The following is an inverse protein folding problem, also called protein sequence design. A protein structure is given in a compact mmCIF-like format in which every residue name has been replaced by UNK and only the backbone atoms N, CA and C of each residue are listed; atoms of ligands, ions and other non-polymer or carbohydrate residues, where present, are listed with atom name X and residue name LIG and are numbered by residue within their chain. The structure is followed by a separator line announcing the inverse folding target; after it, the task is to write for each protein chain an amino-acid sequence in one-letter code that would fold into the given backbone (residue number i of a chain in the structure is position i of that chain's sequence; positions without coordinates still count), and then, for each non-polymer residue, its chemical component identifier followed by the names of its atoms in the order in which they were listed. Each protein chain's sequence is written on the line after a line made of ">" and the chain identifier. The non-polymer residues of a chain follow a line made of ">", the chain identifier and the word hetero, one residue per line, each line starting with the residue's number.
data_IF_166201486857
#
_entry.id   IF_166201486857
#
_cell.length_a   1.000
_cell.length_b   1.000
_cell.length_c   1.000
_cell.angle_alpha   90.00
_cell.angle_beta   90.00
_cell.angle_gamma   90.00
#
_symmetry.space_group_name_H-M   'P 1'
#
loop_
_entity.id
_entity.type
_entity.pdbx_description
1 polymer ?
#
# COMPACT_ATOMS: atom_id res chain seq x y z
N UNK A 1 14.37 70.00 -16.79
CA UNK A 1 15.03 69.83 -17.69
C UNK A 1 14.78 68.15 -18.34
N UNK A 2 13.73 68.03 -18.88
CA UNK A 2 13.95 66.95 -20.25
C UNK A 2 15.44 66.17 -20.63
N UNK A 3 15.17 65.37 -21.49
CA UNK A 3 15.36 64.97 -22.29
C UNK A 3 15.06 63.40 -22.05
N UNK A 4 13.93 63.23 -23.33
CA UNK A 4 13.33 61.91 -24.02
C UNK A 4 14.49 60.95 -24.57
N UNK A 5 14.39 59.90 -24.47
CA UNK A 5 14.71 58.88 -25.86
C UNK A 5 14.38 57.60 -25.98
N UNK A 6 13.58 57.03 -27.01
CA UNK A 6 13.06 55.99 -27.48
C UNK A 6 14.06 55.01 -27.91
N UNK A 7 14.15 53.45 -27.91
CA UNK A 7 14.56 53.11 -29.29
C UNK A 7 14.72 51.49 -28.95
N UNK A 8 14.06 50.44 -29.90
CA UNK A 8 13.29 49.33 -29.72
C UNK A 8 14.42 48.34 -30.16
N UNK A 9 14.24 47.09 -29.49
CA UNK A 9 14.94 46.25 -29.29
C UNK A 9 14.24 45.06 -30.60
N UNK A 10 15.04 44.25 -31.38
CA UNK A 10 13.91 43.76 -32.28
C UNK A 10 14.38 42.20 -31.87
N UNK A 11 13.21 41.47 -32.32
CA UNK A 11 12.55 40.00 -32.15
C UNK A 11 13.90 39.55 -32.81
N UNK A 12 14.52 38.69 -31.87
CA UNK A 12 15.55 37.45 -32.35
C UNK A 12 14.92 36.18 -32.13
N UNK A 13 14.00 35.89 -33.71
CA UNK A 13 13.87 34.56 -33.83
C UNK A 13 14.86 33.37 -33.85
N UNK A 14 15.24 32.44 -32.96
CA UNK A 14 16.42 31.41 -32.89
C UNK A 14 15.47 30.09 -32.67
N UNK A 15 15.27 29.76 -33.92
CA UNK A 15 14.92 28.13 -33.93
C UNK A 15 15.79 27.17 -33.32
N UNK A 16 15.37 26.75 -32.41
CA UNK A 16 16.39 25.45 -31.84
C UNK A 16 15.48 24.13 -32.45
N UNK A 17 16.38 23.34 -33.43
CA UNK A 17 15.96 22.19 -33.75
C UNK A 17 15.82 21.05 -32.19
N UNK A 18 14.91 20.70 -32.56
CA UNK A 18 14.59 19.48 -31.67
C UNK A 18 15.28 18.26 -32.11
N UNK A 19 16.48 17.80 -31.64
CA UNK A 19 17.09 16.31 -32.41
C UNK A 19 16.51 16.00 -31.14
N UNK A 20 15.33 14.64 -31.36
CA UNK A 20 14.98 13.50 -30.55
C UNK A 20 16.27 12.48 -30.64
N UNK A 21 16.24 12.27 -29.24
CA UNK A 21 17.02 11.58 -28.64
C UNK A 21 16.49 10.16 -28.13
N UNK A 22 16.10 8.89 -28.48
CA UNK A 22 15.76 8.06 -28.54
C UNK A 22 15.60 7.42 -26.93
N UNK A 23 14.72 7.35 -26.37
CA UNK A 23 14.12 6.54 -25.09
C UNK A 23 15.07 5.14 -25.29
N UNK A 24 15.67 4.80 -25.19
CA UNK A 24 16.33 3.07 -25.05
C UNK A 24 15.14 2.39 -24.18
N UNK A 25 14.50 1.49 -24.40
CA UNK A 25 13.26 0.66 -23.64
C UNK A 25 14.37 -0.53 -23.16
N UNK A 26 13.78 -0.25 -21.65
CA UNK A 26 14.35 -1.20 -20.62
C UNK A 26 13.99 -2.70 -21.22
N UNK A 27 14.57 -3.40 -21.47
CA UNK A 27 14.74 -4.65 -21.93
C UNK A 27 14.18 -5.75 -20.52
N UNK A 28 12.60 -6.12 -20.39
CA UNK A 28 12.76 -6.77 -19.17
C UNK A 28 13.15 -8.27 -19.48
N UNK A 29 14.12 -9.07 -19.12
CA UNK A 29 14.19 -10.30 -19.38
C UNK A 29 13.01 -10.78 -18.77
N UNK A 30 12.72 -11.93 -19.54
CA UNK A 30 11.72 -13.07 -19.95
C UNK A 30 12.19 -14.40 -18.59
N UNK A 31 11.26 -14.52 -17.39
CA UNK A 31 11.49 -15.68 -16.53
C UNK A 31 11.92 -17.02 -17.67
N UNK A 32 12.30 -17.57 -17.83
CA UNK A 32 13.07 -18.94 -18.39
C UNK A 32 11.63 -19.66 -17.71
N UNK A 33 10.81 -20.35 -18.52
CA UNK A 33 10.22 -21.50 -17.96
C UNK A 33 10.78 -22.60 -17.51
N UNK A 34 10.16 -23.41 -16.66
CA UNK A 34 10.54 -24.40 -16.22
C UNK A 34 9.74 -25.86 -17.03
N UNK A 35 10.90 -26.75 -17.78
CA UNK A 35 10.67 -27.76 -18.51
C UNK A 35 9.25 -28.48 -17.28
N UNK A 36 8.19 -29.01 -17.87
CA UNK A 36 7.73 -29.86 -17.39
C UNK A 36 8.35 -31.25 -17.24
N UNK A 37 8.38 -32.27 -16.70
CA UNK A 37 8.86 -33.71 -17.21
C UNK A 37 7.23 -34.62 -17.15
N UNK A 38 7.39 -35.89 -17.86
CA UNK A 38 6.36 -36.46 -18.70
C UNK A 38 5.78 -37.32 -17.78
N UNK A 39 4.35 -37.05 -17.68
CA UNK A 39 3.47 -37.78 -16.51
C UNK A 39 3.46 -39.62 -17.32
N UNK A 40 3.76 -40.53 -16.64
CA UNK A 40 3.39 -42.03 -16.34
C UNK A 40 2.03 -42.26 -16.61
N UNK A 41 1.40 -42.46 -17.21
CA UNK A 41 0.06 -43.00 -16.66
C UNK A 41 0.31 -44.87 -16.46
N UNK A 42 -0.40 -45.43 -15.73
CA UNK A 42 -0.83 -46.89 -16.14
C UNK A 42 -1.95 -47.12 -14.81
N UNK A 43 -3.39 -47.05 -15.24
CA UNK A 43 -3.95 -48.30 -15.94
C UNK A 43 -4.74 -49.63 -14.20
N UNK A 44 -5.92 -49.47 -14.36
CA UNK A 44 -7.22 -49.85 -14.31
C UNK A 44 -7.14 -51.09 -13.02
N UNK A 45 -8.02 -51.14 -11.91
CA UNK A 45 -8.70 -52.27 -11.78
C UNK A 45 -9.38 -51.87 -10.81
N UNK A 46 -11.14 -52.34 -11.09
CA UNK A 46 -12.00 -52.25 -10.15
C UNK A 46 -12.53 -53.76 -9.70
N UNK A 47 -12.92 -53.84 -8.73
CA UNK A 47 -13.87 -54.69 -8.36
C UNK A 47 -15.14 -54.50 -7.35
N UNK A 48 -15.60 -54.38 -7.57
CA UNK A 48 -17.52 -54.98 -6.35
C UNK A 48 -17.20 -54.86 -5.45
N UNK A 49 -18.57 -54.35 -4.88
CA UNK A 49 -19.06 -54.82 -3.73
C UNK A 49 -19.68 -56.30 -3.86
N UNK A 50 -19.99 -56.98 -2.80
CA UNK A 50 -21.72 -56.37 -1.95
C UNK A 50 -21.80 -56.87 -0.36
N UNK A 51 -22.43 -55.91 0.28
CA UNK A 51 -23.64 -56.78 1.17
C UNK A 51 -23.62 -56.69 2.19
N UNK A 52 -24.34 -55.95 3.09
CA UNK A 52 -25.31 -56.51 4.34
C UNK A 52 -24.94 -57.25 5.29
N UNK A 53 -25.64 -57.04 6.79
CA UNK A 53 -26.88 -57.02 7.44
C UNK A 53 -26.54 -56.44 8.82
N UNK A 54 -27.78 -56.13 9.28
CA UNK A 54 -28.38 -55.53 10.35
C UNK A 54 -28.11 -56.31 11.62
N UNK A 55 -28.51 -56.56 12.81
CA UNK A 55 -28.99 -56.21 13.90
C UNK A 55 -28.38 -56.17 15.24
N UNK A 56 -29.05 -55.22 16.32
CA UNK A 56 -30.19 -55.40 17.15
C UNK A 56 -30.25 -55.14 18.30
N UNK A 57 -30.86 -54.29 18.84
CA UNK A 57 -31.64 -54.71 20.28
C UNK A 57 -30.65 -54.44 21.23
N UNK A 58 -31.12 -54.13 22.58
CA UNK A 58 -31.63 -53.66 23.85
C UNK A 58 -30.60 -53.30 25.08
N UNK A 59 -31.42 -52.41 25.91
CA UNK A 59 -31.20 -52.12 27.00
C UNK A 59 -30.83 -53.05 28.12
N UNK A 60 -30.42 -52.67 28.66
CA UNK A 60 -30.56 -53.05 30.55
C UNK A 60 -30.07 -51.96 31.51
N UNK A 61 -30.54 -51.15 32.17
CA UNK A 61 -30.36 -50.66 33.86
C UNK A 61 -29.79 -51.69 34.75
N UNK A 62 -29.28 -50.84 35.79
CA UNK A 62 -28.56 -50.71 37.12
C UNK A 62 -27.74 -51.21 37.87
N UNK A 63 -27.24 -49.90 38.39
CA UNK A 63 -27.56 -49.51 39.83
C UNK A 63 -26.35 -50.27 40.60
N UNK A 64 -25.74 -49.69 41.81
CA UNK A 64 -25.36 -49.22 43.15
C UNK A 64 -24.49 -50.14 43.38
N UNK A 65 -22.97 -49.79 44.06
CA UNK A 65 -22.45 -49.64 44.76
C UNK A 65 -20.89 -48.77 45.22
N UNK A 66 -20.91 -48.39 46.60
CA UNK A 66 -19.91 -48.01 46.78
C UNK A 66 -19.13 -48.76 47.43
N UNK A 67 -17.91 -48.19 47.64
CA UNK A 67 -16.56 -48.74 48.67
C UNK A 67 -15.18 -47.91 48.30
N UNK A 68 -15.14 -47.39 49.40
CA UNK A 68 -14.21 -46.25 49.30
C UNK A 68 -12.74 -47.56 49.89
N UNK A 69 -11.34 -47.46 49.05
CA UNK A 69 -10.31 -47.52 49.88
C UNK A 69 -9.05 -46.31 49.11
N UNK A 70 -8.64 -46.00 49.86
CA UNK A 70 -7.21 -45.02 49.15
C UNK A 70 -6.08 -45.65 49.13
N UNK A 71 -5.70 -45.75 47.94
CA UNK A 71 -4.25 -45.94 47.82
C UNK A 71 -3.41 -45.08 46.95
N UNK A 72 -2.69 -44.25 47.68
CA UNK A 72 -1.69 -43.03 46.92
C UNK A 72 -0.69 -43.90 45.98
N UNK A 73 -0.85 -44.08 45.15
CA UNK A 73 0.63 -43.97 44.12
C UNK A 73 1.07 -42.85 42.90
N UNK A 74 2.00 -42.23 43.08
CA UNK A 74 2.74 -41.05 42.49
C UNK A 74 2.97 -41.64 40.78
N UNK A 75 1.83 -40.66 40.38
CA UNK A 75 1.72 -41.14 38.46
C UNK A 75 1.86 -39.68 38.17
N UNK A 76 3.66 -39.83 37.45
CA UNK A 76 3.90 -38.36 36.72
C UNK A 76 2.60 -38.24 36.24
N UNK A 77 2.13 -37.11 36.36
CA UNK A 77 1.18 -35.59 35.50
C UNK A 77 2.03 -35.39 34.03
N UNK A 78 1.74 -35.96 33.19
CA UNK A 78 1.43 -35.48 32.07
C UNK A 78 0.83 -34.62 31.68
N UNK A 79 1.18 -33.25 31.90
CA UNK A 79 0.05 -31.85 32.00
C UNK A 79 0.01 -32.04 30.32
N UNK A 80 -1.39 -32.53 29.95
CA UNK A 80 -1.96 -32.70 28.43
C UNK A 80 -2.50 -31.06 28.44
N UNK A 81 -1.74 -30.07 28.25
CA UNK A 81 -1.99 -28.72 27.78
C UNK A 81 -3.28 -28.99 26.49
N UNK A 82 -4.35 -28.60 27.11
CA UNK A 82 -5.24 -28.70 26.20
C UNK A 82 -5.29 -27.27 25.37
N UNK A 83 -4.15 -27.00 24.22
CA UNK A 83 -4.89 -25.98 23.29
C UNK A 83 -6.21 -25.72 22.85
N UNK A 84 -6.57 -24.71 23.78
CA UNK A 84 -7.81 -23.99 23.40
C UNK A 84 -7.87 -23.60 21.93
N UNK A 85 -8.62 -24.43 20.97
CA UNK A 85 -8.79 -24.08 19.53
C UNK A 85 -9.45 -22.60 20.08
N UNK A 86 -8.74 -21.38 19.78
CA UNK A 86 -9.38 -19.95 19.81
C UNK A 86 -9.78 -20.13 18.37
N UNK A 87 -11.64 -19.89 18.95
CA UNK A 87 -12.91 -19.75 17.63
C UNK A 87 -12.68 -18.34 17.63
N UNK A 88 -12.53 -18.56 16.11
CA UNK A 88 -12.02 -17.50 14.88
C UNK A 88 -13.08 -16.54 15.11
N UNK A 89 -13.08 -15.46 15.32
CA UNK A 89 -14.24 -14.13 15.58
C UNK A 89 -14.20 -13.99 14.51
N UNK A 90 -15.27 -14.19 13.58
CA UNK A 90 -15.71 -13.53 12.24
C UNK A 90 -15.21 -12.26 12.10
N UNK A 91 -14.12 -11.89 11.33
CA UNK A 91 -14.42 -10.38 11.22
C UNK A 91 -13.17 -9.58 12.09
N UNK A 92 -12.21 -10.49 12.89
CA UNK A 92 -11.14 -10.64 13.36
C UNK A 92 -10.06 -11.28 13.48
N UNK A 93 -8.88 -10.34 12.88
CA UNK A 93 -7.60 -11.29 13.02
C UNK A 93 -6.50 -10.93 14.31
N UNK A 94 -6.21 -11.67 14.42
CA UNK A 94 -4.87 -11.80 15.91
C UNK A 94 -3.70 -11.61 15.09
N UNK A 95 -2.76 -10.23 15.37
CA UNK A 95 -1.98 -10.21 14.89
C UNK A 95 -0.76 -9.58 16.16
N UNK A 96 0.48 -10.32 16.08
CA UNK A 96 1.41 -9.76 17.21
C UNK A 96 0.71 -9.96 18.97
N UNK A 97 -1.11 -10.39 18.84
CA UNK A 97 -1.61 -10.73 20.44
C UNK A 97 -2.69 -9.60 20.23
N UNK A 98 -3.21 -8.40 19.18
CA UNK A 98 -3.68 -7.45 19.09
C UNK A 98 -4.59 -8.27 17.88
N UNK A 99 -6.08 -8.15 18.46
CA UNK A 99 -7.27 -7.86 17.58
C UNK A 99 -7.73 -7.07 16.56
N UNK A 100 -7.51 -7.25 15.42
CA UNK A 100 -7.41 -6.27 14.34
C UNK A 100 -8.71 -6.51 13.15
N UNK A 101 -9.86 -5.61 13.07
CA UNK A 101 -10.81 -5.57 12.09
C UNK A 101 -10.28 -6.48 10.53
N UNK A 102 -10.60 -7.32 10.35
CA UNK A 102 -10.37 -8.14 9.41
C UNK A 102 -11.60 -8.83 8.64
N UNK A 103 -11.40 -8.39 7.14
CA UNK A 103 -12.30 -8.88 6.15
C UNK A 103 -13.83 -8.96 7.00
N UNK A 104 -14.17 -7.52 7.22
CA UNK A 104 -15.73 -7.36 7.64
C UNK A 104 -16.50 -8.02 6.45
N UNK A 105 -16.30 -7.43 5.55
CA UNK A 105 -17.50 -7.17 4.19
C UNK A 105 -16.46 -8.02 3.06
N UNK A 106 -17.10 -8.96 2.53
CA UNK A 106 -16.39 -9.11 1.42
C UNK A 106 -17.07 -9.04 -0.20
N UNK A 107 -15.97 -9.46 -0.97
CA UNK A 107 -16.45 -8.97 -2.44
C UNK A 107 -18.27 -9.56 -3.15
N UNK A 108 -18.38 -10.82 -2.06
CA UNK A 108 -19.79 -11.24 -2.20
C UNK A 108 -21.16 -10.48 -1.48
N UNK A 109 -20.17 -9.75 -0.76
CA UNK A 109 -21.49 -9.23 0.39
C UNK A 109 -20.83 -8.06 0.68
N UNK A 110 -21.04 -6.70 -0.12
CA UNK A 110 -19.74 -5.68 0.13
C UNK A 110 -20.69 -4.79 0.89
N UNK A 111 -19.87 -3.70 1.85
CA UNK A 111 -20.53 -3.08 2.66
C UNK A 111 -20.82 -1.42 1.15
N UNK A 112 -22.56 -1.20 1.45
CA UNK A 112 -22.89 0.00 1.11
C UNK A 112 -22.61 1.26 1.30
N UNK A 113 -21.77 2.15 1.13
CA UNK A 113 -21.25 3.42 1.60
C UNK A 113 -21.50 4.65 0.47
N UNK A 114 -21.46 5.73 0.95
CA UNK A 114 -21.23 6.70 0.36
C UNK A 114 -20.20 7.89 -0.14
N UNK A 115 -19.82 8.31 -1.01
CA UNK A 115 -18.84 9.23 -1.63
C UNK A 115 -19.29 10.60 -0.65
N UNK A 116 -18.82 10.71 0.54
CA UNK A 116 -18.68 12.88 0.83
C UNK A 116 -18.22 13.56 0.27
N UNK A 117 -17.51 13.05 0.08
CA UNK A 117 -16.46 14.14 -1.21
C UNK A 117 -15.42 13.56 -1.84
N UNK A 118 -14.86 14.54 -3.02
CA UNK A 118 -14.21 14.44 -3.92
C UNK A 118 -13.02 15.62 -4.23
N UNK A 119 -11.89 15.59 -4.23
CA UNK A 119 -10.76 16.42 -4.26
C UNK A 119 -9.89 15.75 -5.17
N UNK A 120 -9.80 16.68 -6.26
CA UNK A 120 -8.47 16.61 -7.22
C UNK A 120 -7.23 17.21 -6.43
N UNK A 121 -6.28 16.69 -5.93
CA UNK A 121 -4.75 17.23 -5.43
C UNK A 121 -3.97 17.51 -6.12
N UNK A 122 -3.52 17.18 -7.17
CA UNK A 122 -2.76 17.51 -8.43
C UNK A 122 -2.99 18.30 -8.57
N UNK A 123 -2.20 19.54 -8.85
CA UNK A 123 -2.20 20.63 -9.98
C UNK A 123 -2.75 20.25 -11.69
N UNK A 124 -3.72 20.59 -12.89
CA UNK A 124 -3.20 20.59 -13.66
C UNK A 124 -2.79 21.65 -14.23
N UNK A 125 -1.23 20.90 -14.66
CA UNK A 125 -0.52 21.72 -15.36
C UNK A 125 0.28 21.20 -16.85
N UNK A 126 0.89 21.63 -17.49
CA UNK A 126 1.18 21.26 -18.84
C UNK A 126 2.19 20.06 -18.49
N UNK A 127 3.11 19.92 -16.82
CA UNK A 127 3.97 19.22 -16.59
C UNK A 127 2.88 17.97 -16.20
N UNK A 128 1.76 17.85 -14.93
CA UNK A 128 1.25 17.37 -14.49
C UNK A 128 0.15 17.14 -15.23
N UNK A 129 -0.37 16.26 -16.09
CA UNK A 129 -1.15 15.88 -17.09
C UNK A 129 -1.91 14.65 -16.02
N UNK A 130 -1.72 14.50 -15.38
CA UNK A 130 -2.70 13.46 -14.42
C UNK A 130 -3.68 13.61 -13.37
N UNK A 131 -4.66 13.03 -13.38
CA UNK A 131 -5.54 13.16 -12.17
C UNK A 131 -5.06 12.24 -10.47
N UNK A 132 -4.95 12.96 -9.39
CA UNK A 132 -4.90 12.24 -8.32
C UNK A 132 -5.87 13.09 -7.28
N UNK A 133 -6.90 12.28 -7.00
CA UNK A 133 -7.85 12.69 -6.06
C UNK A 133 -7.64 11.56 -4.99
N UNK A 134 -8.42 12.62 -3.80
CA UNK A 134 -8.44 12.52 -2.48
C UNK A 134 -10.22 12.34 -2.27
N UNK A 135 -10.44 11.15 -1.71
CA UNK A 135 -11.67 11.36 -1.83
C UNK A 135 -12.29 10.35 -0.24
N UNK A 136 -13.16 10.92 0.02
CA UNK A 136 -13.83 10.30 1.82
C UNK A 136 -15.20 9.64 1.15
N UNK A 137 -15.43 8.37 1.91
CA UNK A 137 -16.47 7.57 1.90
C UNK A 137 -16.89 7.61 3.28
N UNK A 138 -17.96 7.87 3.17
CA UNK A 138 -19.16 7.27 4.48
C UNK A 138 -19.34 5.95 5.04
N UNK A 139 -19.13 5.31 5.62
CA UNK A 139 -19.18 4.04 6.10
C UNK A 139 -20.12 3.43 7.38
N UNK A 140 -20.62 4.74 7.84
CA UNK A 140 -21.78 4.83 8.82
C UNK A 140 -21.02 4.37 10.44
N UNK A 141 -19.66 4.11 10.62
CA UNK A 141 -19.22 3.45 12.07
C UNK A 141 -19.28 1.74 11.44
N UNK A 142 -19.72 1.18 10.44
CA UNK A 142 -19.50 -0.27 9.91
C UNK A 142 -17.93 -1.05 9.42
N UNK A 143 -17.55 -0.35 8.95
CA UNK A 143 -16.31 -0.29 8.59
C UNK A 143 -15.44 0.11 9.16
N UNK A 144 -14.99 -0.08 10.39
CA UNK A 144 -13.79 -0.31 11.60
C UNK A 144 -12.51 -0.30 11.05
N UNK A 145 -11.26 0.48 11.07
CA UNK A 145 -10.06 0.28 10.47
C UNK A 145 -9.07 0.55 11.51
N UNK A 146 -7.80 0.27 11.22
CA UNK A 146 -6.76 0.57 11.59
C UNK A 146 -5.70 1.02 10.93
N UNK A 147 -5.12 2.28 10.93
CA UNK A 147 -4.28 2.62 10.20
C UNK A 147 -3.00 1.65 9.75
N UNK A 148 -2.49 1.84 8.54
CA UNK A 148 -1.70 0.31 7.78
C UNK A 148 -2.44 -0.25 6.81
N UNK A 149 -4.09 -0.35 7.17
CA UNK A 149 -5.21 -1.40 6.11
C UNK A 149 -5.23 -0.43 5.02
N UNK A 150 -5.80 -1.90 4.18
CA UNK A 150 -6.37 -0.79 2.88
C UNK A 150 -7.90 -1.68 2.55
N UNK A 151 -8.85 -0.69 1.97
CA UNK A 151 -9.96 -1.54 1.73
C UNK A 151 -10.01 -2.22 0.54
N UNK A 152 -10.89 -2.74 -0.01
CA UNK A 152 -10.98 -2.80 -1.32
C UNK A 152 -12.04 -1.79 -1.53
N UNK A 153 -12.02 -1.23 -3.19
CA UNK A 153 -13.69 -1.10 -3.50
C UNK A 153 -13.74 -1.86 -5.12
N UNK A 154 -15.16 -1.78 -4.80
CA UNK A 154 -15.84 -2.54 -6.50
C UNK A 154 -16.53 -1.26 -7.46
N UNK A 155 -16.32 -1.54 -8.67
CA UNK A 155 -16.61 -0.73 -9.48
C UNK A 155 -17.79 -1.29 -9.88
N UNK A 156 -18.70 -0.69 -10.44
CA UNK A 156 -20.11 -1.10 -11.27
C UNK A 156 -19.42 -1.35 -12.95
N UNK A 157 -20.36 -2.41 -13.05
CA UNK A 157 -20.07 -2.48 -14.23
C UNK A 157 -19.20 -3.72 -14.71
N UNK A 158 -18.81 -3.98 -16.09
CA UNK A 158 -17.81 -5.49 -16.63
C UNK A 158 -16.80 -4.51 -15.75
N UNK A 159 -15.48 -6.01 -15.60
CA UNK A 159 -14.06 -5.48 -15.48
C UNK A 159 -13.76 -5.43 -17.31
N UNK A 160 -12.27 -5.40 -17.53
CA UNK A 160 -11.67 -5.54 -18.98
C UNK A 160 -11.88 -6.65 -19.60
N UNK A 161 -11.94 -7.78 -18.80
CA UNK A 161 -12.21 -9.19 -19.46
C UNK A 161 -14.18 -9.17 -19.27
N UNK A 162 -14.79 -8.44 -19.21
CA UNK A 162 -16.14 -8.81 -19.73
C UNK A 162 -16.75 -9.29 -17.96
N UNK A 163 -15.77 -9.43 -16.96
CA UNK A 163 -16.50 -10.20 -15.89
C UNK A 163 -17.38 -9.05 -15.29
N UNK A 164 -18.78 -9.50 -14.63
CA UNK A 164 -19.47 -8.68 -13.98
C UNK A 164 -19.73 -8.93 -12.34
N UNK A 165 -19.70 -8.45 -11.07
CA UNK A 165 -19.09 -7.29 -11.06
C UNK A 165 -17.25 -7.44 -11.57
N UNK A 166 -17.19 -5.90 -11.54
CA UNK A 166 -16.02 -5.55 -12.04
C UNK A 166 -15.02 -6.30 -10.70
N UNK A 167 -13.12 -6.77 -11.35
CA UNK A 167 -12.98 -7.42 -9.94
C UNK A 167 -12.26 -5.87 -8.82
N UNK A 168 -12.90 -6.53 -7.73
CA UNK A 168 -12.33 -5.26 -6.41
C UNK A 168 -10.89 -4.98 -6.53
N UNK A 169 -10.30 -3.87 -6.57
CA UNK A 169 -8.98 -2.95 -6.25
C UNK A 169 -8.65 -2.61 -4.89
N UNK A 170 -7.64 -2.89 -4.10
CA UNK A 170 -7.50 -2.74 -2.83
C UNK A 170 -6.58 -1.59 -2.77
N UNK A 171 -6.71 -0.83 -1.95
CA UNK A 171 -6.46 0.76 -2.01
C UNK A 171 -6.40 0.84 -0.27
N UNK A 172 -4.29 1.20 -0.27
CA UNK A 172 -4.18 1.57 1.12
C UNK A 172 -5.02 2.50 1.86
N UNK A 173 -5.44 2.84 2.92
CA UNK A 173 -6.56 3.67 3.68
C UNK A 173 -5.18 5.22 3.94
N UNK A 174 -5.68 6.16 3.95
CA UNK A 174 -5.16 7.05 3.88
C UNK A 174 -5.75 8.22 4.98
N UNK A 175 -6.55 7.80 5.35
CA UNK A 175 -7.25 8.78 6.90
C UNK A 175 -6.61 7.74 8.14
N UNK A 176 -6.69 8.40 9.14
CA UNK A 176 -6.85 7.42 10.87
C UNK A 176 -7.99 6.62 10.89
N UNK A 177 -7.83 5.94 12.03
CA UNK A 177 -9.04 4.93 12.47
C UNK A 177 -10.46 6.13 12.67
N UNK A 178 -9.96 7.37 13.41
CA UNK A 178 -11.33 8.95 13.61
C UNK A 178 -11.71 9.04 12.17
N UNK A 179 -11.32 8.51 10.69
CA UNK A 179 -11.18 9.59 9.78
C UNK A 179 -11.13 10.88 9.50
N UNK A 180 -10.81 11.56 8.30
CA UNK A 180 -10.40 12.79 8.60
C UNK A 180 -11.26 13.84 9.02
N UNK A 181 -12.49 13.66 9.64
CA UNK A 181 -13.64 14.61 10.03
C UNK A 181 -13.81 14.02 11.65
N UNK A 182 -12.80 12.82 12.11
CA UNK A 182 -13.21 12.73 13.26
C UNK A 182 -14.34 11.88 13.75
N UNK A 183 -15.29 11.52 12.63
CA UNK A 183 -16.42 11.19 13.29
C UNK A 183 -16.40 9.40 13.90
N UNK A 184 -15.22 8.98 13.06
CA UNK A 184 -15.19 7.54 13.38
C UNK A 184 -16.56 6.86 12.25
N UNK A 185 -16.86 7.29 11.38
CA UNK A 185 -17.37 7.10 10.17
C UNK A 185 -17.22 7.10 9.13
N UNK A 186 -16.11 7.85 8.74
CA UNK A 186 -15.29 8.15 7.24
C UNK A 186 -14.29 7.13 7.41
N UNK A 187 -13.76 6.75 5.58
CA UNK A 187 -12.39 6.29 4.98
C UNK A 187 -12.00 7.31 3.95
N UNK A 188 -10.78 8.06 4.02
CA UNK A 188 -10.53 8.51 2.63
C UNK A 188 -9.09 7.07 2.38
N UNK A 189 -9.31 7.66 0.44
CA UNK A 189 -8.32 7.03 -0.47
C UNK A 189 -7.66 8.01 -1.40
N UNK A 190 -6.23 8.40 -1.50
CA UNK A 190 -5.46 8.75 -2.50
C UNK A 190 -5.81 7.94 -3.84
N UNK A 191 -6.45 8.21 -4.74
CA UNK A 191 -6.28 7.50 -5.52
C UNK A 191 -5.98 8.67 -7.19
N UNK A 192 -5.19 7.77 -7.80
CA UNK A 192 -4.20 8.57 -9.09
C UNK A 192 -5.32 7.87 -10.68
N UNK A 193 -6.24 8.86 -11.18
CA UNK A 193 -6.92 7.95 -12.44
C UNK A 193 -5.84 7.68 -13.09
N UNK A 194 -5.58 6.43 -13.74
CA UNK A 194 -5.15 5.61 -14.34
C UNK A 194 -5.33 5.83 -16.05
N UNK A 195 -4.52 6.31 -16.65
CA UNK A 195 -4.71 6.62 -17.94
C UNK A 195 -3.65 6.46 -19.16
N UNK A 196 -3.84 5.71 -20.02
CA UNK A 196 -2.33 4.93 -20.55
C UNK A 196 -2.53 4.95 -21.86
N UNK A 197 -2.00 6.19 -23.05
CA UNK A 197 -2.54 6.37 -24.16
C UNK A 197 -1.26 5.21 -24.95
N UNK A 198 -1.79 4.44 -26.12
CA UNK A 198 -0.56 3.21 -27.03
C UNK A 198 0.46 4.52 -28.13
N UNK A 199 1.55 4.33 -27.95
CA UNK A 199 2.41 5.02 -28.62
C UNK A 199 3.43 6.39 -27.49
N UNK A 200 3.12 6.41 -26.15
CA UNK A 200 3.41 6.87 -25.07
C UNK A 200 3.57 6.19 -23.37
N UNK A 201 3.83 5.20 -24.33
CA UNK A 201 4.40 3.98 -23.04
C UNK A 201 3.38 2.45 -23.53
N UNK A 202 3.60 1.97 -22.00
CA UNK A 202 2.83 0.15 -22.45
C UNK A 202 1.66 -0.38 -22.32
N UNK A 203 0.71 0.47 -23.15
CA UNK A 203 -0.61 0.34 -22.99
C UNK A 203 -0.74 -1.05 -23.90
N UNK A 204 -1.01 -2.26 -23.82
CA UNK A 204 -1.04 -3.52 -24.36
C UNK A 204 -2.41 -3.64 -24.87
N UNK A 205 -3.35 -2.72 -24.25
CA UNK A 205 -4.99 -3.30 -24.23
C UNK A 205 -5.45 -1.92 -24.40
N UNK A 206 -6.44 -1.69 -24.96
CA UNK A 206 -7.07 -0.54 -25.60
C UNK A 206 -8.76 -1.05 -24.46
N UNK A 207 -9.64 -0.58 -23.57
CA UNK A 207 -11.16 -0.46 -23.16
C UNK A 207 -11.69 0.79 -24.01
N UNK A 208 -11.28 1.73 -24.56
CA UNK A 208 -12.09 2.65 -25.36
C UNK A 208 -11.35 2.72 -26.88
N UNK A 209 -12.60 2.59 -27.99
CA UNK A 209 -12.73 2.08 -29.50
C UNK A 209 -11.73 3.74 -30.21
N UNK A 210 -10.62 3.54 -30.88
CA UNK A 210 -10.31 4.88 -32.04
C UNK A 210 -11.52 5.93 -31.80
N UNK A 211 -10.98 7.24 -31.62
CA UNK A 211 -11.83 8.27 -31.96
C UNK A 211 -12.70 8.05 -30.66
N UNK A 212 -12.95 7.63 -30.06
CA UNK A 212 -14.01 8.06 -29.01
C UNK A 212 -13.84 8.42 -27.45
N UNK A 213 -12.20 8.00 -27.20
CA UNK A 213 -11.65 9.06 -26.01
C UNK A 213 -11.71 10.55 -26.24
N UNK A 214 -12.66 10.91 -25.23
CA UNK A 214 -12.47 12.54 -25.55
C UNK A 214 -11.29 13.14 -25.14
N UNK A 215 -10.58 12.66 -23.92
CA UNK A 215 -9.10 13.73 -24.17
C UNK A 215 -8.45 13.70 -25.37
N UNK A 216 -8.29 12.25 -25.80
CA UNK A 216 -7.25 11.53 -26.53
C UNK A 216 -7.98 11.17 -28.11
N UNK A 217 -8.78 11.77 -28.40
CA UNK A 217 -9.65 11.27 -30.46
C UNK A 217 -8.51 10.81 -30.98
N UNK A 218 -7.25 10.98 -31.13
CA UNK A 218 -6.17 10.64 -32.27
C UNK A 218 -5.66 9.98 -31.89
N UNK A 219 -5.73 8.81 -30.59
CA UNK A 219 -4.71 7.83 -29.78
C UNK A 219 -5.19 6.49 -30.50
N UNK A 220 -4.54 5.94 -31.27
CA UNK A 220 -5.05 4.84 -31.34
C UNK A 220 -5.11 3.72 -30.10
N UNK A 221 -5.17 3.52 -29.20
CA UNK A 221 -5.45 2.86 -28.51
C UNK A 221 -5.29 3.44 -27.04
N UNK A 222 -6.43 4.14 -26.16
CA UNK A 222 -6.54 4.07 -24.58
C UNK A 222 -7.03 3.37 -23.79
N UNK A 223 -6.08 3.35 -22.85
CA UNK A 223 -6.23 2.15 -21.52
C UNK A 223 -7.27 3.04 -20.14
N UNK A 224 -8.18 3.06 -19.56
CA UNK A 224 -8.60 3.51 -18.55
C UNK A 224 -8.67 2.84 -17.43
N UNK A 225 -8.41 2.85 -15.96
CA UNK A 225 -8.41 1.99 -15.56
C UNK A 225 -9.83 1.83 -14.77
N UNK A 226 -10.13 0.75 -14.74
CA UNK A 226 -12.13 0.85 -14.29
C UNK A 226 -12.23 1.55 -12.98
N UNK A 227 -11.80 0.93 -11.86
CA UNK A 227 -11.54 1.57 -10.69
C UNK A 227 -11.27 2.63 -10.26
N UNK A 228 -10.41 2.93 -10.75
CA UNK A 228 -9.57 4.40 -10.56
C UNK A 228 -10.26 5.47 -11.19
N UNK A 229 -10.71 5.09 -12.09
CA UNK A 229 -11.57 5.71 -13.07
C UNK A 229 -12.78 6.25 -12.36
N UNK A 230 -13.56 4.67 -12.01
CA UNK A 230 -14.87 5.02 -11.05
C UNK A 230 -14.67 5.92 -9.63
N UNK A 231 -14.14 5.59 -8.90
CA UNK A 231 -13.29 6.37 -7.62
C UNK A 231 -13.15 8.03 -8.14
N UNK A 232 -12.39 8.25 -9.16
CA UNK A 232 -11.69 9.88 -9.38
C UNK A 232 -13.52 10.18 -10.21
N UNK A 233 -14.42 9.68 -10.63
CA UNK A 233 -15.51 10.05 -11.57
C UNK A 233 -16.67 10.28 -10.23
N UNK A 234 -16.66 9.25 -8.96
CA UNK A 234 -17.74 10.23 -7.85
C UNK A 234 -18.26 11.35 -7.14
N UNK A 235 -19.35 11.57 -7.58
CA UNK A 235 -19.77 12.76 -6.43
C UNK A 235 -20.62 12.54 -5.57
N UNK A 236 -20.45 13.62 -4.46
CA UNK A 236 -21.14 13.76 -3.12
C UNK A 236 -22.18 12.86 -3.49
N UNK A 237 -22.63 12.20 -2.73
CA UNK A 237 -24.04 10.93 -2.27
C UNK A 237 -24.14 9.80 -3.23
N UNK A 238 -22.74 9.58 -4.13
CA UNK A 238 -22.62 8.46 -5.17
C UNK A 238 -22.63 7.25 -3.63
N UNK A 239 -23.07 6.24 -4.55
CA UNK A 239 -22.97 4.69 -3.93
C UNK A 239 -21.46 4.44 -4.39
N UNK A 240 -20.53 3.28 -2.82
CA UNK A 240 -19.63 3.01 -3.17
C UNK A 240 -19.77 1.64 -2.45
N UNK A 241 -19.55 0.38 -3.11
CA UNK A 241 -19.23 -0.98 -2.56
C UNK A 241 -17.89 -0.95 -2.37
N UNK A 242 -18.06 -0.96 -0.90
CA UNK A 242 -16.41 -1.42 -0.02
C UNK A 242 -16.52 -2.28 0.74
N UNK A 243 -15.13 -3.54 0.32
CA UNK A 243 -14.54 -4.39 1.01
C UNK A 243 -13.86 -4.19 2.27
N UNK A 244 -13.83 -5.24 2.97
CA UNK A 244 -12.42 -5.28 3.56
C UNK A 244 -13.27 -5.14 5.37
N UNK A 245 -12.24 -4.30 6.00
CA UNK A 245 -10.29 -3.75 6.08
C UNK A 245 -9.94 -5.00 5.51
N UNK A 246 -8.24 -5.09 4.97
CA UNK A 246 -7.82 -5.77 5.25
C UNK A 246 -6.00 -5.31 5.34
N UNK A 247 -5.36 -6.35 5.64
CA UNK A 247 -3.41 -5.54 5.48
C UNK A 247 -2.96 -6.26 7.06
N UNK A 248 -1.95 -6.35 7.27
CA UNK A 248 -1.05 -6.25 8.68
C UNK A 248 0.55 -6.07 8.04
N UNK A 249 0.57 -5.62 7.17
CA UNK A 249 2.29 -5.58 7.06
C UNK A 249 2.27 -4.29 6.96
N UNK A 250 1.95 -3.19 7.11
CA UNK A 250 2.11 -1.92 7.31
C UNK A 250 1.33 -1.43 8.39
N UNK A 251 0.97 -1.71 9.73
CA UNK A 251 1.07 -1.68 10.96
C UNK A 251 2.14 -0.86 11.59
N UNK A 252 1.43 0.01 12.44
CA UNK A 252 2.48 0.74 12.89
C UNK A 252 2.83 -0.08 14.62
N UNK A 253 3.67 -0.38 14.96
CA UNK A 253 4.35 -0.51 15.90
C UNK A 253 3.47 -0.19 17.85
N UNK A 254 3.78 -0.90 18.43
CA UNK A 254 3.10 -0.39 20.26
C UNK A 254 4.00 0.48 20.70
N UNK A 255 5.24 0.34 20.36
CA UNK A 255 6.08 1.14 21.32
C UNK A 255 6.23 2.84 20.72
N UNK A 256 5.44 3.49 21.90
CA UNK A 256 5.50 5.42 21.22
C UNK A 256 6.59 5.77 21.14
N UNK A 257 8.17 5.00 21.52
CA UNK A 257 9.12 5.32 21.17
C UNK A 257 9.61 5.20 20.13
N UNK A 258 8.92 4.32 19.18
CA UNK A 258 9.98 3.65 18.12
C UNK A 258 9.66 4.75 17.36
N UNK A 259 11.20 4.86 16.40
CA UNK A 259 11.73 5.79 15.25
C UNK A 259 10.97 5.01 14.06
N UNK A 260 10.44 6.02 13.05
CA UNK A 260 9.43 5.38 11.98
C UNK A 260 10.42 6.29 10.48
N UNK A 261 10.93 5.60 9.60
CA UNK A 261 11.38 5.91 7.97
C UNK A 261 10.23 5.75 7.09
N UNK A 262 9.77 6.49 6.72
CA UNK A 262 8.90 6.52 5.93
C UNK A 262 9.18 7.02 4.37
N UNK A 263 9.15 5.49 3.29
CA UNK A 263 9.78 6.04 1.67
C UNK A 263 8.63 6.13 1.37
N UNK A 264 7.95 6.86 0.26
CA UNK A 264 6.81 6.88 -0.69
C UNK A 264 7.18 7.30 -2.17
N UNK A 265 6.32 6.53 -2.86
CA UNK A 265 6.75 7.26 -4.00
C UNK A 265 4.91 7.91 -4.54
N UNK A 266 4.85 8.74 -4.90
CA UNK A 266 3.38 9.30 -5.67
C UNK A 266 1.91 8.37 -4.36
N UNK A 267 1.19 7.53 -5.35
CA UNK A 267 -0.16 7.83 -4.14
C UNK A 267 0.70 6.47 -3.19
N UNK A 268 1.57 5.82 -2.86
CA UNK A 268 2.31 5.35 -1.97
C UNK A 268 2.13 6.32 -0.33
N UNK A 269 2.28 7.46 -0.21
CA UNK A 269 1.56 8.57 0.71
C UNK A 269 0.39 8.03 1.40
N UNK A 270 -0.56 7.41 1.02
CA UNK A 270 -1.50 6.73 1.12
C UNK A 270 -1.69 6.02 2.82
N UNK A 271 -0.91 5.17 2.78
CA UNK A 271 -0.65 4.78 4.44
C UNK A 271 0.29 5.54 5.47
N UNK A 272 1.05 6.84 4.83
CA UNK A 272 1.78 6.71 5.60
C UNK A 272 1.11 8.32 6.27
N UNK A 273 0.19 9.15 5.19
CA UNK A 273 -0.98 9.76 5.69
C UNK A 273 -1.80 8.96 7.08
N UNK A 274 -2.61 8.21 6.84
CA UNK A 274 -3.03 7.76 7.48
C UNK A 274 -1.88 7.53 8.77
N UNK A 275 -0.94 6.86 9.14
CA UNK A 275 0.08 7.32 10.23
C UNK A 275 0.19 8.25 10.89
N UNK A 276 0.69 9.35 9.87
CA UNK A 276 0.98 10.69 10.87
C UNK A 276 0.45 11.57 11.65
N UNK A 277 -1.17 11.14 10.49
CA UNK A 277 -2.32 11.96 11.03
C UNK A 277 -2.35 11.18 12.26
N UNK A 278 -2.44 9.54 12.58
CA UNK A 278 -2.80 9.01 14.15
C UNK A 278 -1.64 9.56 15.10
N UNK A 279 -0.76 9.81 14.22
CA UNK A 279 0.58 10.27 15.21
C UNK A 279 0.68 11.76 15.78
N UNK A 280 0.38 12.52 15.21
CA UNK A 280 0.69 14.01 15.23
C UNK A 280 -0.70 14.84 15.14
N UNK A 281 -1.81 14.41 15.15
CA UNK A 281 -3.01 14.85 14.38
C UNK A 281 -4.45 14.61 15.36
N UNK A 282 -4.88 13.50 15.27
CA UNK A 282 -5.85 12.85 16.40
C UNK A 282 -5.61 13.11 17.60
N UNK A 283 -6.89 14.25 18.04
CA UNK A 283 -6.74 14.30 19.55
C UNK A 283 -6.92 12.90 20.40
N UNK A 284 -7.23 11.79 20.09
CA UNK A 284 -7.04 10.87 20.66
C UNK A 284 -5.47 10.32 20.81
N UNK A 285 -4.57 10.30 19.84
CA UNK A 285 -3.06 10.11 20.19
C UNK A 285 -2.12 11.18 20.11
N UNK A 286 -2.34 12.57 19.82
CA UNK A 286 -1.46 13.35 19.81
C UNK A 286 -0.89 13.96 21.34
N UNK A 287 0.29 13.74 21.04
CA UNK A 287 0.84 13.67 22.11
C UNK A 287 1.76 12.49 23.08
N UNK A 288 1.02 11.26 22.06
CA UNK A 288 1.73 10.21 22.94
C UNK A 288 2.56 9.77 22.14
N UNK A 289 3.23 9.62 21.18
CA UNK A 289 4.06 9.89 20.34
C UNK A 289 5.70 10.08 20.70
N UNK A 290 6.45 9.51 21.36
CA UNK A 290 7.76 10.27 21.62
C UNK A 290 8.74 9.98 20.59
N UNK A 291 8.97 8.87 19.62
CA UNK A 291 10.14 8.86 18.65
C UNK A 291 10.14 9.63 18.06
N UNK A 292 10.54 9.15 16.69
CA UNK A 292 10.70 10.15 15.12
C UNK A 292 10.13 9.56 14.11
N UNK A 293 9.63 10.52 13.42
CA UNK A 293 9.01 10.13 12.18
C UNK A 293 9.54 10.54 11.00
N UNK A 294 10.22 10.11 10.25
CA UNK A 294 11.13 10.99 8.94
C UNK A 294 10.29 10.31 7.74
N UNK A 295 9.51 11.11 7.09
CA UNK A 295 8.93 11.02 5.69
C UNK A 295 9.64 11.47 4.14
N UNK A 296 9.89 10.78 3.23
CA UNK A 296 10.85 10.95 2.30
C UNK A 296 9.85 10.72 1.15
N UNK A 297 9.13 12.01 0.48
CA UNK A 297 8.28 11.45 -0.77
C UNK A 297 9.07 12.14 -2.21
N UNK A 298 8.73 10.83 -3.25
CA UNK A 298 9.20 10.95 -4.01
C UNK A 298 8.00 10.92 -5.33
N UNK A 299 8.12 12.40 -6.16
CA UNK A 299 7.01 12.18 -7.45
C UNK A 299 7.89 12.67 -8.50
N UNK A 300 7.09 13.48 -9.65
CA UNK A 300 8.36 13.80 -10.88
C UNK A 300 8.19 14.68 -10.98
N UNK A 301 7.45 15.72 -10.48
CA UNK A 301 7.04 17.46 -10.45
C UNK A 301 6.97 17.80 -9.00
N UNK A 302 7.10 19.21 -8.87
CA UNK A 302 7.43 19.73 -7.22
C UNK A 302 5.19 20.29 -7.42
N UNK A 303 5.10 20.46 -8.53
CA UNK A 303 3.42 20.59 -8.46
C UNK A 303 2.75 19.10 -8.49
N UNK A 304 3.48 17.90 -8.31
CA UNK A 304 2.67 16.43 -7.74
C UNK A 304 2.71 16.26 -6.45
N UNK A 305 3.43 16.70 -5.88
CA UNK A 305 3.65 16.73 -4.26
C UNK A 305 2.48 16.62 -3.28
N UNK A 306 2.07 15.72 -2.72
CA UNK A 306 1.03 15.58 -2.52
C UNK A 306 0.46 15.45 -0.70
N UNK A 307 -0.48 16.54 -0.34
CA UNK A 307 -0.51 16.49 0.62
C UNK A 307 0.90 17.44 1.58
N UNK A 308 1.52 18.54 0.51
CA UNK A 308 2.65 19.12 1.05
C UNK A 308 2.66 20.56 1.93
N UNK A 309 1.46 20.75 1.66
CA UNK A 309 1.31 22.07 2.97
C UNK A 309 0.94 21.31 4.33
N UNK A 310 0.43 20.32 4.14
CA UNK A 310 -0.20 19.19 5.94
C UNK A 310 1.65 18.54 6.19
N UNK A 311 2.22 17.88 5.13
CA UNK A 311 3.39 17.64 6.08
C UNK A 311 4.46 19.12 6.60
N UNK A 312 4.59 20.04 5.97
CA UNK A 312 5.07 21.62 6.20
C UNK A 312 4.74 21.94 7.84
N UNK A 313 3.11 22.19 7.47
CA UNK A 313 2.55 22.50 8.66
C UNK A 313 2.81 21.44 10.28
N UNK A 314 2.63 20.09 9.75
CA UNK A 314 3.25 19.01 10.97
C UNK A 314 4.57 19.13 10.96
N UNK A 315 5.36 19.32 10.60
CA UNK A 315 7.06 19.76 10.94
C UNK A 315 7.28 20.96 11.14
N UNK A 316 6.24 21.85 10.95
CA UNK A 316 6.84 23.29 12.21
C UNK A 316 5.98 22.62 13.40
N UNK A 317 4.91 21.84 13.55
CA UNK A 317 4.21 22.09 15.06
C UNK A 317 4.89 21.07 15.48
N UNK A 318 5.65 20.22 15.31
CA UNK A 318 6.67 19.25 15.72
C UNK A 318 8.13 18.73 15.34
N UNK A 319 8.92 20.09 15.58
CA UNK A 319 10.12 20.18 15.04
C UNK A 319 11.04 19.24 16.51
N UNK A 320 11.68 18.05 15.74
CA UNK A 320 12.56 17.15 16.28
C UNK A 320 12.23 15.77 16.09
N UNK A 321 10.53 15.51 15.66
CA UNK A 321 9.46 14.36 15.93
C UNK A 321 9.11 13.89 14.95
N UNK A 322 8.48 14.94 14.06
CA UNK A 322 8.33 15.00 12.13
C UNK A 322 9.82 15.66 11.61
N UNK A 323 10.17 14.96 10.60
CA UNK A 323 11.03 15.62 9.54
C UNK A 323 10.32 14.99 8.00
N UNK A 324 10.43 16.00 7.36
CA UNK A 324 9.74 16.25 5.86
C UNK A 324 10.76 16.23 4.77
N UNK A 325 11.30 15.11 3.55
CA UNK A 325 12.40 15.24 2.50
C UNK A 325 11.49 14.73 1.52
N UNK A 326 11.81 15.56 0.39
CA UNK A 326 11.35 15.13 -0.50
C UNK A 326 11.97 15.46 -2.25
N UNK A 327 11.96 14.26 -3.28
CA UNK A 327 12.85 13.97 -4.41
C UNK A 327 12.00 14.61 -5.25
N UNK A 328 11.96 15.48 -6.18
CA UNK A 328 11.64 15.55 -7.26
C UNK A 328 12.49 15.41 -8.55
N UNK A 329 12.11 14.21 -9.38
CA UNK A 329 12.75 13.56 -10.50
C UNK A 329 13.20 14.29 -11.80
N UNK A 330 11.59 14.84 -12.21
CA UNK A 330 11.98 15.54 -12.96
C UNK A 330 12.92 16.82 -12.98
N UNK A 331 12.80 17.23 -11.89
CA UNK A 331 13.31 18.96 -11.64
C UNK A 331 14.89 19.12 -10.83
N UNK A 332 14.88 18.09 -10.22
CA UNK A 332 16.30 17.52 -9.35
C UNK A 332 17.35 16.74 -9.78
N UNK A 333 18.34 17.03 -9.75
CA UNK A 333 19.24 15.88 -10.09
C UNK A 333 20.27 15.83 -8.78
N UNK A 334 20.75 14.23 -9.46
CA UNK A 334 21.59 13.77 -8.52
C UNK A 334 22.61 12.97 -8.88
N UNK A 335 23.73 12.99 -8.12
CA UNK A 335 25.24 12.69 -8.64
C UNK A 335 25.52 11.52 -8.67
N UNK A 336 24.67 11.20 -7.33
CA UNK A 336 24.17 9.35 -7.23
C UNK A 336 23.80 8.36 -8.17
N UNK A 337 23.11 9.13 -8.73
CA UNK A 337 22.19 8.15 -9.37
C UNK A 337 22.88 8.39 -11.28
N UNK A 338 23.75 7.21 -10.81
CA UNK A 338 24.80 6.83 -12.18
C UNK A 338 23.27 6.55 -14.12
N UNK A 339 22.17 6.21 -13.72
CA UNK A 339 21.37 5.67 -14.38
C UNK A 339 20.90 6.91 -14.77
N UNK A 340 20.39 7.87 -15.13
CA UNK A 340 20.27 9.30 -15.83
C UNK A 340 20.13 10.61 -14.93
N UNK A 341 20.49 10.12 -13.47
CA UNK A 341 21.12 11.57 -13.02
C UNK A 341 19.65 12.59 -12.21
N UNK A 342 18.94 11.61 -12.16
CA UNK A 342 17.64 12.40 -11.61
C UNK A 342 17.64 12.03 -10.01
N UNK A 343 16.93 13.21 -9.62
CA UNK A 343 17.03 12.96 -8.08
C UNK A 343 15.63 11.96 -7.84
N UNK A 344 15.87 10.94 -7.49
CA UNK A 344 15.11 9.55 -6.96
C UNK A 344 14.77 9.94 -5.54
N UNK A 345 13.96 9.08 -4.76
CA UNK A 345 13.52 8.84 -3.22
C UNK A 345 14.81 8.98 -2.36
N UNK A 346 15.37 7.52 -2.86
CA UNK A 346 16.85 6.92 -2.41
C UNK A 346 17.87 8.06 -2.51
N UNK A 347 18.25 8.39 -2.95
CA UNK A 347 19.44 9.52 -3.72
C UNK A 347 18.67 10.97 -3.11
N UNK A 348 17.68 11.17 -2.30
CA UNK A 348 17.62 12.30 -1.15
C UNK A 348 17.74 11.59 -0.18
N UNK A 349 17.26 10.11 0.06
CA UNK A 349 17.65 9.73 1.49
C UNK A 349 19.12 9.50 1.57
N UNK A 350 20.00 9.41 0.66
CA UNK A 350 21.71 9.45 0.64
C UNK A 350 22.27 10.10 0.88
N UNK A 351 21.66 12.11 0.56
CA UNK A 351 22.30 13.16 1.06
C UNK A 351 22.48 13.13 2.98
N UNK A 352 21.28 11.96 3.74
CA UNK A 352 20.92 12.10 4.58
C UNK A 352 21.59 10.92 5.38
N UNK A 353 22.69 10.20 4.70
CA UNK A 353 23.01 8.81 4.59
C UNK A 353 23.18 8.34 5.97
N UNK A 354 24.25 9.30 6.70
CA UNK A 354 24.89 8.75 7.77
C UNK A 354 24.09 8.72 9.23
N UNK A 355 22.96 10.29 9.09
CA UNK A 355 21.99 10.17 10.42
C UNK A 355 20.65 8.33 9.75
N UNK A 356 20.54 8.78 8.49
CA UNK A 356 19.63 7.55 8.62
C UNK A 356 19.96 6.31 8.62
N UNK A 357 21.77 5.86 8.55
CA UNK A 357 22.49 4.71 9.12
C UNK A 357 22.35 4.26 10.69
N UNK A 358 22.42 5.50 11.36
CA UNK A 358 22.42 5.80 12.94
C UNK A 358 21.19 5.20 13.16
N UNK A 359 20.21 5.63 12.87
CA UNK A 359 18.41 4.98 12.93
C UNK A 359 18.29 3.90 12.05
N UNK A 360 18.82 3.02 11.74
CA UNK A 360 18.29 2.10 11.21
C UNK A 360 18.86 1.24 11.64
N UNK A 361 19.94 1.42 12.50
CA UNK A 361 20.39 0.07 13.24
C UNK A 361 19.83 0.18 14.97
N UNK A 362 19.29 1.44 14.63
CA UNK A 362 18.65 1.28 16.50
C UNK A 362 17.46 0.43 16.36
N UNK A 363 17.45 -0.72 17.26
CA UNK A 363 16.23 -2.15 17.20
C UNK A 363 15.04 -1.01 17.01
N UNK A 364 14.65 0.02 17.54
CA UNK A 364 13.50 0.50 17.95
C UNK A 364 13.04 1.47 16.93
N UNK A 365 14.17 1.01 15.31
CA UNK A 365 13.38 1.64 14.20
C UNK A 365 12.60 0.93 13.21
N UNK A 366 11.57 1.44 12.91
CA UNK A 366 10.84 0.82 11.47
C UNK A 366 11.13 1.61 10.23
N UNK A 367 10.95 0.39 9.23
CA UNK A 367 11.42 1.42 8.20
C UNK A 367 9.87 1.04 7.47
N UNK A 368 9.54 2.03 6.65
CA UNK A 368 8.01 1.18 5.59
C UNK A 368 8.24 2.15 4.48
N UNK A 369 8.16 1.25 3.28
CA UNK A 369 8.07 1.94 1.92
C UNK A 369 6.55 1.16 1.43
N UNK A 370 6.15 2.44 0.85
CA UNK A 370 4.56 2.36 -0.33
C UNK A 370 4.76 3.07 -1.39
N UNK A 371 4.52 2.25 -2.34
CA UNK A 371 4.82 2.58 -4.14
C UNK A 371 4.94 1.94 -5.00
N UNK A 372 6.27 2.23 -5.94
CA UNK A 372 6.61 1.82 -7.33
C UNK A 372 7.36 0.53 -6.91
N UNK A 373 7.56 -0.28 -7.43
CA UNK A 373 8.90 -2.01 -6.77
C UNK A 373 9.75 -1.86 -6.78
N UNK A 374 10.39 -0.40 -7.55
CA UNK A 374 11.69 -0.62 -7.91
C UNK A 374 12.16 0.00 -6.82
N UNK A 375 11.39 0.39 -5.52
CA UNK A 375 11.48 1.43 -4.14
C UNK A 375 12.35 0.16 -3.31
N UNK A 376 12.31 -0.87 -3.53
CA UNK A 376 13.41 -1.84 -2.39
C UNK A 376 15.00 -2.11 -2.65
N UNK A 377 15.11 -1.76 -4.26
CA UNK A 377 16.27 -1.99 -4.78
C UNK A 377 17.27 -0.55 -4.22
N UNK A 378 16.39 0.53 -4.36
CA UNK A 378 16.66 1.96 -3.61
C UNK A 378 17.00 1.48 -2.17
N UNK A 379 16.42 1.47 -1.55
CA UNK A 379 16.59 0.99 -0.13
C UNK A 379 18.25 0.24 -0.11
N UNK A 380 18.63 -0.73 -0.99
CA UNK A 380 19.63 -1.36 -0.60
C UNK A 380 20.81 -0.45 -1.40
N UNK A 381 20.42 0.24 -2.33
CA UNK A 381 21.60 1.31 -2.34
C UNK A 381 22.03 2.24 -1.65
N UNK A 382 20.98 2.79 -0.71
CA UNK A 382 21.49 3.48 0.31
C UNK A 382 22.13 3.00 1.59
N UNK A 383 21.85 1.35 1.56
CA UNK A 383 22.68 1.17 3.13
C UNK A 383 23.91 -0.71 2.60
N UNK A 384 23.04 -1.02 1.80
CA UNK A 384 24.40 -2.08 1.07
C UNK A 384 25.79 -1.92 2.03
N UNK A 385 26.15 -0.49 0.78
CA UNK A 385 27.83 -0.29 1.30
C UNK A 385 28.06 0.02 2.92
N UNK A 386 26.80 0.72 3.84
CA UNK A 386 27.19 0.53 5.50
C UNK A 386 27.24 -0.29 5.94
N UNK A 387 26.37 -1.67 5.84
CA UNK A 387 26.15 -2.58 6.11
C UNK A 387 27.54 -3.30 6.26
N UNK A 388 28.08 -3.66 4.73
CA UNK A 388 28.85 -4.13 4.18
C UNK A 388 30.30 -3.64 5.07
N UNK A 389 30.32 -2.05 4.98
CA UNK A 389 31.74 -1.67 6.02
C UNK A 389 31.64 -1.61 7.69
N UNK A 390 30.73 -2.23 7.98
CA UNK A 390 30.40 -2.34 9.07
C UNK A 390 30.77 -4.58 9.49
N UNK A 391 31.01 -4.83 8.20
CA UNK A 391 31.18 -6.23 8.33
C UNK A 391 30.26 -7.04 8.33
N UNK A 392 29.21 -7.11 8.07
CA UNK A 392 27.67 -7.29 7.85
C UNK A 392 27.54 -7.72 6.51
N UNK A 393 26.37 -9.09 6.41
CA UNK A 393 25.85 -9.19 4.99
C UNK A 393 25.23 -8.28 4.90
N UNK A 394 24.52 -7.75 4.03
CA UNK A 394 23.07 -6.75 3.58
C UNK A 394 21.72 -8.11 3.49
N UNK A 395 22.32 -9.09 2.97
CA UNK A 395 20.94 -9.84 2.97
C UNK A 395 20.46 -10.64 4.29
N UNK A 396 21.64 -10.45 4.80
CA UNK A 396 21.36 -11.38 6.62
C UNK A 396 20.96 -9.77 7.61
N UNK A 397 21.79 -8.99 6.88
CA UNK A 397 20.53 -7.98 7.72
C UNK A 397 18.99 -7.62 7.18
N UNK A 398 19.10 -7.59 6.35
CA UNK A 398 17.49 -7.39 5.74
C UNK A 398 16.55 -8.83 6.24
N UNK A 399 17.44 -9.52 6.03
CA UNK A 399 16.55 -10.71 6.46
C UNK A 399 15.96 -10.99 8.16
N UNK A 400 17.06 -10.36 9.33
CA UNK A 400 17.18 -9.80 10.09
C UNK A 400 15.52 -8.25 10.79
N UNK A 401 16.01 -7.81 9.68
CA UNK A 401 15.11 -6.71 10.03
C UNK A 401 13.75 -7.44 9.67
N UNK A 402 13.56 -7.86 8.52
CA UNK A 402 12.08 -8.82 8.41
C UNK A 402 11.71 -10.06 9.31
N UNK A 403 12.34 -9.94 10.10
CA UNK A 403 12.50 -11.23 10.91
C UNK A 403 11.65 -10.61 12.45
N UNK A 404 12.74 -9.71 13.08
CA UNK A 404 12.32 -8.71 13.69
C UNK A 404 10.83 -7.41 13.59
N UNK A 405 10.26 -7.42 12.01
CA UNK A 405 9.29 -6.93 11.80
C UNK A 405 9.63 -5.22 11.92
N UNK A 406 10.72 -4.73 11.46
CA UNK A 406 10.97 -3.42 11.54
C UNK A 406 11.22 -3.16 9.78
N UNK A 407 10.79 -3.70 8.75
CA UNK A 407 10.88 -3.83 7.66
C UNK A 407 9.66 -3.90 6.32
N UNK A 408 8.72 -2.95 6.49
CA UNK A 408 7.37 -3.27 6.01
C UNK A 408 7.38 -2.37 4.25
N UNK A 409 6.94 -3.25 3.65
CA UNK A 409 6.85 -3.15 2.29
C UNK A 409 5.32 -3.83 1.34
N UNK A 410 4.83 -2.39 1.29
CA UNK A 410 3.33 -3.05 -0.29
C UNK A 410 4.02 -1.66 -1.22
N UNK A 411 4.19 -2.40 -2.16
CA UNK A 411 5.12 -1.93 -3.48
C UNK A 411 3.85 -2.49 -4.90
N UNK A 412 4.03 -1.68 -5.69
CA UNK A 412 2.89 -2.29 -7.08
C UNK A 412 3.48 -1.61 -8.36
#
# INVERSE_FOLDING_TARGET
>A
MAISRDAPIMAALGAAAVVGLGSEAFVASKPLQAQSAPSTSSLRGATTVPGSESFGGASRTLAVGAGAVATAVLGRGALLRRRATAVKKKGVRVVEGKEIPWNLFSPKAPYEGSCVSKETITSKTPLVNWETCHVIMDHGGKVPYIEGQSIGVIAPGPDKKGETPAKIRLYSIASSAPGDDESSKTVSLVVKRVVEVAGRGWCEYSNVEKGKDPEFPDAEKVYRGVCSSHICDLEAGDDVLITGPTGAEMLLPEDPEANMIFMATGTGIAPFRSHLRNLFHDKVSKGKFKGCAWLFLGVPFSESLLYDEEWKEMQAEFPGQFRYDYAVSSEEKSEKNKINGEMWVQHKMMEYGEDLWQLVKDPKTHVYMCGLKGMESGFAECFQEKVEAEGMVYTEFLKKMKKDKRYHVEVY
#
